data_IF_960392847634
#
_entry.id   IF_960392847634
#
_cell.length_a   1.000
_cell.length_b   1.000
_cell.length_c   1.000
_cell.angle_alpha   90.00
_cell.angle_beta   90.00
_cell.angle_gamma   90.00
#
_symmetry.space_group_name_H-M   'P 1'
#
loop_
_entity.id
_entity.type
_entity.pdbx_description
1 polymer ?
#
# COMPACT_ATOMS: atom_id res chain seq x y z
N UNK A 1 11.78 -9.45 -15.41
CA UNK A 1 13.15 -9.36 -14.96
C UNK A 1 13.62 -7.39 -15.14
N UNK A 2 15.25 -7.48 -14.33
CA UNK A 2 15.76 -6.39 -13.31
C UNK A 2 15.38 -5.53 -12.76
N UNK A 3 14.36 -6.27 -12.02
CA UNK A 3 13.75 -5.36 -10.96
C UNK A 3 13.79 -6.97 -9.52
N UNK A 4 13.96 -6.62 -8.48
CA UNK A 4 13.54 -7.18 -6.95
C UNK A 4 12.31 -6.48 -6.50
N UNK A 5 11.66 -7.19 -6.05
CA UNK A 5 10.33 -6.79 -5.74
C UNK A 5 9.77 -7.37 -4.26
N UNK A 6 9.20 -6.44 -3.63
CA UNK A 6 8.92 -6.19 -2.09
C UNK A 6 7.48 -6.06 -2.03
N UNK A 7 6.61 -6.59 -1.14
CA UNK A 7 4.96 -6.45 -0.99
C UNK A 7 4.78 -6.87 0.32
N UNK A 8 3.90 -6.08 0.44
CA UNK A 8 2.80 -5.93 1.84
C UNK A 8 1.21 -6.39 1.33
N UNK A 9 0.51 -6.80 2.10
CA UNK A 9 -0.66 -7.66 1.48
C UNK A 9 -2.13 -7.68 2.33
N UNK A 10 -3.07 -7.54 2.05
CA UNK A 10 -3.90 -7.54 3.22
C UNK A 10 -4.08 -8.88 3.47
N UNK A 11 -3.90 -9.14 5.12
CA UNK A 11 -4.64 -10.78 5.78
C UNK A 11 -6.05 -10.58 6.39
N UNK A 12 -6.30 -9.41 6.08
CA UNK A 12 -7.85 -9.00 6.43
C UNK A 12 -9.09 -9.57 5.69
N UNK A 13 -8.36 -9.02 4.59
CA UNK A 13 -9.86 -9.39 2.86
C UNK A 13 -8.64 -9.86 1.86
N UNK A 14 -9.18 -10.43 1.26
CA UNK A 14 -8.86 -10.71 -0.23
C UNK A 14 -8.85 -9.69 -1.35
N UNK A 15 -8.23 -9.68 -2.28
CA UNK A 15 -8.57 -8.49 -2.91
C UNK A 15 -8.44 -6.89 -2.53
N UNK A 16 -7.62 -6.69 -1.32
CA UNK A 16 -7.97 -5.23 -0.91
C UNK A 16 -6.83 -5.14 -0.31
N UNK A 17 -6.55 -3.45 -0.29
CA UNK A 17 -5.17 -3.41 -0.19
C UNK A 17 -3.88 -3.35 -0.75
N UNK A 18 -2.48 -3.31 0.11
CA UNK A 18 -1.47 -3.85 -0.47
C UNK A 18 -0.72 -3.20 -1.34
N UNK A 19 0.78 -2.82 -0.94
CA UNK A 19 1.55 -1.85 -1.46
C UNK A 19 2.81 -3.06 -1.85
N UNK A 20 3.26 -1.92 -2.78
CA UNK A 20 4.72 -2.73 -3.33
C UNK A 20 5.82 -2.11 -3.04
N UNK A 21 6.96 -2.07 -3.45
CA UNK A 21 8.39 -1.62 -3.95
C UNK A 21 9.35 -2.29 -5.10
N UNK A 22 9.14 -1.87 -6.63
CA UNK A 22 9.85 -2.21 -7.13
C UNK A 22 11.54 -1.46 -7.70
N UNK A 23 12.32 -1.97 -6.66
CA UNK A 23 14.05 -1.96 -7.01
C UNK A 23 14.44 -2.60 -8.38
N UNK A 24 14.84 -1.59 -8.71
CA UNK A 24 16.31 -2.32 -9.98
C UNK A 24 17.12 -3.00 -9.41
N UNK A 25 17.56 -4.27 -10.05
CA UNK A 25 18.80 -4.99 -9.64
C UNK A 25 20.05 -4.30 -9.09
N UNK A 26 20.42 -3.39 -9.80
CA UNK A 26 21.27 -2.37 -9.40
C UNK A 26 20.90 -1.35 -8.50
N UNK A 27 20.41 -1.33 -7.56
CA UNK A 27 19.60 -0.87 -6.53
C UNK A 27 18.77 -1.76 -5.56
N UNK A 28 19.75 -2.93 -5.77
CA UNK A 28 19.08 -3.97 -4.17
C UNK A 28 19.33 -3.43 -2.99
N UNK A 29 18.33 -3.54 -1.98
CA UNK A 29 18.12 -2.82 -0.61
C UNK A 29 18.63 -4.25 -0.22
N UNK A 30 19.90 -3.06 1.14
CA UNK A 30 20.34 -4.17 1.91
C UNK A 30 19.49 -4.78 3.70
N UNK A 31 18.25 -4.11 3.73
CA UNK A 31 17.47 -4.87 4.30
C UNK A 31 16.13 -3.65 3.87
N UNK A 32 14.97 -5.03 4.06
CA UNK A 32 13.69 -5.01 3.53
C UNK A 32 12.71 -5.37 4.91
N UNK A 33 11.25 -4.48 5.51
CA UNK A 33 10.61 -4.86 6.10
C UNK A 33 9.35 -4.72 6.05
N UNK A 34 7.72 -5.62 5.98
CA UNK A 34 6.92 -5.64 5.86
C UNK A 34 6.04 -4.75 7.17
N UNK A 35 5.59 -3.84 7.47
CA UNK A 35 4.54 -3.30 8.01
C UNK A 35 5.06 -1.95 8.64
N UNK A 36 5.35 -1.31 10.23
CA UNK A 36 5.52 -0.10 10.55
C UNK A 36 5.50 -0.77 12.12
N UNK A 37 5.10 -1.76 12.61
CA UNK A 37 5.15 -1.91 14.15
C UNK A 37 5.83 -3.29 13.82
N UNK A 38 6.52 -4.22 13.25
CA UNK A 38 7.51 -5.35 13.28
C UNK A 38 6.60 -6.05 13.92
N UNK A 39 5.56 -6.54 13.56
CA UNK A 39 4.70 -7.36 14.22
C UNK A 39 4.35 -8.57 13.22
N UNK A 40 4.70 -8.56 11.96
CA UNK A 40 4.42 -9.83 10.67
C UNK A 40 5.29 -10.79 10.83
N UNK A 41 6.53 -10.46 10.49
CA UNK A 41 7.84 -11.25 10.18
C UNK A 41 8.74 -11.17 11.72
N UNK A 42 9.07 -12.21 12.66
CA UNK A 42 9.55 -12.24 13.73
C UNK A 42 11.48 -13.05 13.43
N UNK A 43 12.05 -12.25 13.51
CA UNK A 43 13.97 -12.75 13.75
C UNK A 43 13.88 -13.05 12.51
N UNK A 44 13.88 -11.32 11.47
CA UNK A 44 14.44 -11.92 10.31
C UNK A 44 15.76 -11.02 10.61
N UNK A 45 17.24 -11.64 10.41
CA UNK A 45 18.39 -10.56 10.19
C UNK A 45 18.32 -9.76 9.32
N UNK A 46 17.88 -9.22 7.95
CA UNK A 46 17.35 -8.81 7.23
C UNK A 46 16.38 -7.99 7.23
N UNK A 47 15.70 -7.49 8.22
CA UNK A 47 14.55 -6.95 8.73
C UNK A 47 15.56 -5.19 8.99
N UNK A 48 14.79 -4.07 8.86
CA UNK A 48 15.28 -2.65 9.31
C UNK A 48 15.53 -2.56 10.61
N UNK A 49 14.82 -3.29 11.52
CA UNK A 49 15.11 -3.24 13.12
C UNK A 49 14.68 -2.38 13.41
N UNK A 50 15.32 -1.51 14.74
CA UNK A 50 15.19 -0.21 15.53
C UNK A 50 14.08 -0.23 16.44
N UNK A 51 13.73 1.16 16.59
CA UNK A 51 12.70 1.22 17.70
C UNK A 51 10.78 1.41 17.00
N UNK A 52 10.15 0.32 17.67
CA UNK A 52 9.03 0.41 16.72
C UNK A 52 7.76 1.21 17.78
N UNK A 53 6.96 1.61 17.30
CA UNK A 53 5.55 2.42 17.62
C UNK A 53 5.38 2.29 18.70
N UNK A 54 5.48 2.68 20.17
CA UNK A 54 4.75 3.07 21.29
C UNK A 54 3.36 2.49 21.23
N UNK A 55 2.40 1.73 21.09
CA UNK A 55 1.23 1.90 20.99
C UNK A 55 1.12 0.34 21.98
N UNK A 56 -0.08 -0.46 22.06
CA UNK A 56 -0.96 -1.10 22.44
C UNK A 56 -0.88 -2.18 21.20
N UNK A 57 -0.45 -3.59 21.87
CA UNK A 57 -0.36 -4.90 21.08
C UNK A 57 -1.14 -4.75 19.97
N UNK A 58 -2.59 -4.90 20.44
CA UNK A 58 -3.57 -5.10 19.51
C UNK A 58 -3.74 -4.01 18.11
N UNK A 59 -3.14 -2.57 19.00
CA UNK A 59 -3.32 -2.28 17.75
C UNK A 59 -1.90 -1.78 16.67
N UNK A 60 -0.72 -1.91 17.60
CA UNK A 60 0.19 -2.28 16.60
C UNK A 60 0.03 -3.87 15.57
N UNK A 61 -0.84 -4.65 15.95
CA UNK A 61 -0.86 -5.43 14.63
C UNK A 61 -2.31 -5.03 13.97
N UNK A 62 -2.72 -4.59 14.39
CA UNK A 62 -3.69 -3.91 13.80
C UNK A 62 -3.56 -2.91 12.05
N UNK A 63 -2.50 -2.42 12.65
CA UNK A 63 -2.08 -1.62 11.73
C UNK A 63 -1.37 -2.13 10.59
N UNK A 64 -0.53 -3.16 10.72
CA UNK A 64 0.70 -4.44 10.26
C UNK A 64 -0.56 -4.96 8.54
N UNK A 65 -1.73 -5.56 9.93
CA UNK A 65 -2.47 -6.31 8.82
C UNK A 65 -3.20 -6.12 7.62
N UNK A 66 -3.21 -4.66 7.83
CA UNK A 66 -4.44 -4.27 6.47
C UNK A 66 -3.22 -3.94 5.27
N UNK A 67 -1.88 -4.44 5.01
CA UNK A 67 -0.95 -4.58 4.39
C UNK A 67 -1.09 -3.31 3.34
N UNK A 68 -0.32 -2.01 4.58
CA UNK A 68 -0.28 -1.03 4.17
C UNK A 68 1.12 -0.40 3.91
N UNK A 69 1.92 -1.03 4.68
CA UNK A 69 3.15 -0.49 4.53
C UNK A 69 4.67 -1.74 4.44
N UNK A 70 4.87 -1.08 3.39
CA UNK A 70 6.58 -2.08 3.08
C UNK A 70 7.69 -0.78 2.92
N UNK A 71 8.72 -0.93 3.53
CA UNK A 71 9.87 -0.25 3.72
C UNK A 71 11.28 -0.91 3.24
N UNK A 72 12.21 -0.29 2.92
CA UNK A 72 13.36 -1.26 1.96
C UNK A 72 14.32 0.01 2.60
N UNK A 73 15.77 -0.51 2.98
CA UNK A 73 16.90 0.23 3.08
C UNK A 73 17.97 -0.06 2.01
N UNK A 74 18.80 1.56 1.40
CA UNK A 74 19.62 1.17 0.51
C UNK A 74 20.97 1.99 1.09
N UNK A 75 21.72 1.07 0.99
CA UNK A 75 23.41 1.72 1.19
C UNK A 75 23.94 3.20 0.34
N UNK A 76 24.20 3.77 0.82
CA UNK A 76 24.71 5.33 0.29
C UNK A 76 26.41 5.53 -0.23
N UNK A 77 26.74 5.83 -0.90
CA UNK A 77 28.46 5.70 -1.42
C UNK A 77 29.43 6.60 -0.02
N UNK A 78 28.50 7.45 0.89
CA UNK A 78 28.88 8.02 2.37
C UNK A 78 29.13 7.46 3.45
N UNK A 79 28.27 6.14 2.87
CA UNK A 79 28.86 5.64 4.43
C UNK A 79 26.99 5.15 5.25
N UNK A 80 26.44 6.39 5.09
CA UNK A 80 24.85 6.24 5.32
C UNK A 80 23.79 5.50 4.72
N UNK A 81 22.58 5.44 4.91
CA UNK A 81 21.32 4.83 4.14
C UNK A 81 20.28 5.32 4.14
N UNK A 82 19.61 5.12 2.64
CA UNK A 82 18.31 5.66 2.64
C UNK A 82 17.26 4.89 2.86
N UNK A 83 16.80 5.12 3.91
CA UNK A 83 15.39 4.59 4.30
C UNK A 83 14.17 4.94 3.50
N UNK A 84 13.82 3.86 2.40
CA UNK A 84 12.16 3.91 1.76
C UNK A 84 11.23 3.84 2.22
N UNK A 85 10.13 4.24 2.59
CA UNK A 85 8.96 3.85 3.51
C UNK A 85 7.79 4.08 2.08
N UNK A 86 7.25 3.59 1.94
CA UNK A 86 5.89 3.14 1.12
C UNK A 86 4.97 2.76 1.54
N UNK A 87 3.61 3.50 1.68
CA UNK A 87 2.41 3.62 2.38
C UNK A 87 1.30 4.03 1.49
N UNK A 88 0.28 2.78 1.67
CA UNK A 88 -0.84 3.24 1.52
C UNK A 88 -2.25 3.70 2.84
N UNK A 89 -2.44 4.93 3.28
CA UNK A 89 -2.76 5.41 4.19
C UNK A 89 -4.48 5.15 4.45
N UNK A 90 -5.17 5.20 5.51
CA UNK A 90 -6.54 4.56 5.35
C UNK A 90 -7.31 5.75 4.93
N UNK A 91 -8.57 5.28 4.14
CA UNK A 91 -9.31 6.43 3.92
C UNK A 91 -10.43 6.20 5.71
N UNK A 92 -10.87 7.69 5.70
CA UNK A 92 -11.80 7.96 6.73
C UNK A 92 -13.06 8.06 6.03
N UNK A 93 -13.93 6.67 5.93
CA UNK A 93 -15.27 6.83 6.20
C UNK A 93 -16.12 7.67 7.05
N UNK A 94 -17.17 8.25 6.75
CA UNK A 94 -18.22 9.41 7.76
C UNK A 94 -19.37 7.84 7.86
N UNK A 95 -19.52 6.47 7.70
CA UNK A 95 -20.38 6.06 8.52
C UNK A 95 -19.83 4.73 9.50
N UNK A 96 -17.94 5.29 9.24
CA UNK A 96 -17.17 4.18 10.28
C UNK A 96 -16.14 5.13 10.91
N UNK A 97 -16.59 5.98 11.96
CA UNK A 97 -15.80 6.70 12.72
C UNK A 97 -14.71 6.46 13.24
N UNK A 98 -14.37 4.79 13.89
CA UNK A 98 -13.17 3.83 14.07
C UNK A 98 -12.36 4.33 13.20
N UNK A 99 -12.29 4.25 11.55
CA UNK A 99 -11.31 4.32 10.87
C UNK A 99 -10.54 6.09 10.91
N UNK A 100 -11.36 6.73 11.52
CA UNK A 100 -10.43 8.16 11.70
C UNK A 100 -9.41 7.59 12.67
N UNK A 101 -9.73 7.29 13.65
CA UNK A 101 -8.46 6.46 14.68
C UNK A 101 -7.72 5.68 14.37
N UNK A 102 -8.31 4.41 13.64
CA UNK A 102 -7.13 4.07 12.66
C UNK A 102 -6.02 4.38 11.97
N UNK A 103 -6.71 5.32 11.07
CA UNK A 103 -5.49 6.40 10.62
C UNK A 103 -4.83 7.43 11.24
N UNK A 104 -4.89 7.88 12.61
CA UNK A 104 -4.09 8.47 13.12
C UNK A 104 -3.21 7.43 14.17
N UNK A 105 -4.04 6.46 14.31
CA UNK A 105 -2.98 5.59 14.73
C UNK A 105 -1.38 5.28 14.09
N UNK A 106 -2.16 5.07 12.34
CA UNK A 106 -1.14 4.53 11.39
C UNK A 106 -0.39 6.09 11.22
N UNK A 107 -0.98 6.66 10.91
CA UNK A 107 -0.05 8.17 10.72
C UNK A 107 1.38 8.47 12.24
N UNK A 108 0.64 8.14 13.37
CA UNK A 108 1.62 7.84 14.33
C UNK A 108 2.44 7.18 13.99
N UNK A 109 2.44 6.21 13.70
CA UNK A 109 3.34 4.63 13.71
C UNK A 109 4.38 5.38 11.89
N UNK A 110 3.54 5.97 11.20
CA UNK A 110 4.41 6.69 10.30
C UNK A 110 5.92 7.97 10.32
N UNK A 111 5.45 8.19 11.25
CA UNK A 111 6.11 9.71 12.39
C UNK A 111 6.98 9.20 12.91
N UNK A 112 6.44 7.66 13.83
CA UNK A 112 7.82 7.12 14.82
C UNK A 112 8.57 6.99 14.05
N UNK A 113 8.30 5.68 13.16
CA UNK A 113 9.15 4.69 12.02
C UNK A 113 10.24 5.85 11.45
N UNK A 114 9.70 7.24 10.86
CA UNK A 114 10.35 7.55 10.28
C UNK A 114 11.99 8.52 10.81
N UNK A 115 11.31 8.66 12.22
CA UNK A 115 11.98 9.07 12.89
C UNK A 115 13.29 8.37 13.84
N UNK A 116 12.85 7.57 13.58
CA UNK A 116 13.48 6.02 14.69
C UNK A 116 15.36 6.19 13.29
N UNK A 117 14.36 6.04 11.92
CA UNK A 117 15.66 6.10 10.88
C UNK A 117 16.41 7.15 10.95
N UNK A 118 15.86 8.38 10.98
CA UNK A 118 16.61 9.49 11.40
C UNK A 118 17.41 9.52 12.65
N UNK A 119 17.39 9.18 13.80
CA UNK A 119 17.82 8.88 14.91
C UNK A 119 19.44 8.23 14.80
N UNK A 120 19.29 7.35 13.89
CA UNK A 120 19.87 6.13 13.50
C UNK A 120 21.21 6.45 12.07
N UNK A 121 20.48 7.94 11.79
CA UNK A 121 22.04 8.50 11.33
C UNK A 121 21.42 7.96 9.83
N UNK A 122 20.02 7.82 9.27
CA UNK A 122 19.29 7.28 7.66
C UNK A 122 19.23 8.97 7.48
N UNK A 123 19.03 8.51 6.11
CA UNK A 123 18.25 9.10 5.08
C UNK A 123 16.65 9.01 4.89
N UNK A 124 15.95 10.02 4.97
CA UNK A 124 14.40 9.06 4.57
C UNK A 124 13.35 9.39 3.84
N UNK A 125 12.96 9.07 3.57
CA UNK A 125 12.33 9.44 1.85
C UNK A 125 10.55 8.55 2.67
N UNK A 126 9.85 9.34 2.67
CA UNK A 126 7.95 8.49 2.70
C UNK A 126 7.48 8.85 1.25
N UNK A 127 6.93 7.87 0.94
CA UNK A 127 6.02 7.80 -0.51
C UNK A 127 4.36 7.23 -0.55
N UNK A 128 4.06 7.86 -1.30
CA UNK A 128 2.54 7.01 -1.36
C UNK A 128 1.44 7.76 -0.90
N UNK A 129 0.23 7.25 -1.24
CA UNK A 129 -1.43 8.05 -1.05
C UNK A 129 -1.76 8.25 0.46
N UNK A 130 -1.45 9.02 1.21
CA UNK A 130 -2.20 9.30 2.49
C UNK A 130 -3.57 9.81 2.41
N UNK A 131 -4.23 9.62 1.67
CA UNK A 131 -5.57 9.83 1.58
C UNK A 131 -6.12 11.44 2.56
N UNK A 132 -5.24 12.41 2.35
CA UNK A 132 -5.71 13.71 2.61
C UNK A 132 -4.93 15.01 1.66
N UNK A 133 -5.68 15.75 1.60
CA UNK A 133 -5.06 17.27 0.61
C UNK A 133 -4.56 17.32 1.98
N UNK A 134 -3.81 18.19 2.23
CA UNK A 134 -3.20 19.43 2.97
C UNK A 134 -3.58 20.53 3.30
N UNK A 135 -3.24 21.71 2.02
CA UNK A 135 -3.94 22.88 2.14
C UNK A 135 -5.41 22.57 1.03
N UNK A 136 -6.07 24.11 1.25
CA UNK A 136 -7.03 24.01 0.10
C UNK A 136 -6.57 24.10 -1.41
N UNK A 137 -5.47 24.43 -1.67
CA UNK A 137 -4.75 24.75 -2.79
C UNK A 137 -4.83 22.95 -3.33
N UNK A 138 -4.72 22.13 -3.00
CA UNK A 138 -4.63 20.81 -2.76
C UNK A 138 -5.87 20.05 -3.16
N UNK A 139 -6.96 20.91 -3.55
CA UNK A 139 -8.47 20.44 -3.60
C UNK A 139 -8.84 21.69 -4.60
N UNK A 140 -9.71 20.51 -4.99
CA UNK A 140 -11.15 21.40 -5.83
C UNK A 140 -12.06 22.03 -5.11
N UNK A 141 -12.43 21.27 -3.75
CA UNK A 141 -13.20 21.13 -3.29
C UNK A 141 -13.05 21.36 -1.76
N UNK A 142 -12.80 22.45 -1.28
CA UNK A 142 -12.27 22.53 0.41
C UNK A 142 -13.36 22.39 1.12
N UNK A 143 -14.96 22.85 0.56
CA UNK A 143 -16.04 22.95 1.56
C UNK A 143 -16.14 24.26 1.74
N UNK A 144 -17.23 25.00 2.07
CA UNK A 144 -17.64 26.07 2.42
C UNK A 144 -16.99 26.68 3.63
N UNK A 145 -16.46 25.71 4.61
CA UNK A 145 -15.78 26.54 5.79
C UNK A 145 -14.34 25.68 5.95
N UNK A 146 -13.43 26.79 5.13
CA UNK A 146 -12.03 26.82 4.88
C UNK A 146 -11.39 26.83 6.88
N UNK A 147 -12.12 27.08 7.97
CA UNK A 147 -11.23 26.59 9.14
C UNK A 147 -11.80 25.32 9.82
N UNK A 148 -13.35 24.66 9.31
CA UNK A 148 -13.36 23.54 9.56
C UNK A 148 -12.53 22.94 8.57
N UNK A 149 -12.17 22.72 7.46
CA UNK A 149 -11.28 22.00 6.21
C UNK A 149 -9.62 22.16 7.08
N UNK A 150 -9.17 23.03 7.57
CA UNK A 150 -8.06 23.43 8.29
C UNK A 150 -8.01 22.30 9.28
N UNK A 151 -9.18 22.39 10.26
CA UNK A 151 -9.04 21.99 11.62
C UNK A 151 -9.38 20.25 12.15
N UNK A 152 -9.44 19.65 10.63
CA UNK A 152 -9.44 17.95 10.68
C UNK A 152 -7.99 17.81 11.64
N UNK A 153 -8.88 16.93 12.05
CA UNK A 153 -7.44 15.73 12.88
C UNK A 153 -6.19 15.54 11.79
N UNK A 154 -6.43 14.93 10.73
CA UNK A 154 -5.68 14.56 9.64
C UNK A 154 -4.82 15.62 8.93
N UNK A 155 -5.40 16.77 8.86
CA UNK A 155 -4.98 18.17 8.15
C UNK A 155 -3.75 18.40 9.59
N UNK A 156 -4.44 18.52 10.26
CA UNK A 156 -3.43 18.89 11.50
C UNK A 156 -2.15 18.16 11.82
N UNK A 157 -2.22 16.80 11.89
CA UNK A 157 -1.39 15.68 12.13
C UNK A 157 -0.10 15.79 10.97
N UNK A 158 -0.62 16.41 9.38
CA UNK A 158 0.15 16.20 8.43
C UNK A 158 0.71 17.84 8.54
N UNK A 159 0.25 19.09 8.87
CA UNK A 159 0.76 20.39 9.45
C UNK A 159 2.12 20.36 10.51
N UNK A 160 1.53 18.95 11.39
CA UNK A 160 2.92 19.01 12.57
C UNK A 160 3.85 18.18 11.70
N UNK A 161 3.20 16.82 10.97
CA UNK A 161 4.37 16.18 10.70
C UNK A 161 5.70 17.19 9.67
N UNK A 162 5.23 18.10 8.87
CA UNK A 162 6.05 18.94 8.08
C UNK A 162 6.61 19.91 8.87
N UNK A 163 6.15 20.16 10.20
CA UNK A 163 6.29 21.01 11.27
C UNK A 163 7.87 21.36 11.20
N UNK A 164 8.76 22.25 11.48
CA UNK A 164 10.23 22.42 11.54
C UNK A 164 11.33 22.20 10.29
N UNK A 165 10.29 21.71 9.61
CA UNK A 165 11.55 21.27 8.33
C UNK A 165 11.75 19.78 8.49
N UNK A 166 11.29 19.22 9.53
CA UNK A 166 11.69 17.94 9.70
C UNK A 166 11.95 17.18 8.45
N UNK A 167 10.80 16.83 7.88
CA UNK A 167 9.93 16.20 6.76
C UNK A 167 9.62 17.20 6.29
N UNK A 168 9.67 17.18 4.34
CA UNK A 168 9.75 18.27 3.81
C UNK A 168 8.75 17.39 2.55
N UNK A 169 7.28 18.24 2.29
CA UNK A 169 6.76 18.08 1.44
C UNK A 169 7.59 18.02 -0.02
N UNK A 170 7.44 17.06 -0.72
CA UNK A 170 8.91 17.52 -1.76
C UNK A 170 8.20 18.09 -3.22
N UNK A 171 7.00 18.63 -3.38
CA UNK A 171 5.97 18.85 -4.45
C UNK A 171 5.54 20.20 -4.17
N UNK A 172 5.24 20.54 -2.49
CA UNK A 172 5.17 21.97 -2.35
C UNK A 172 5.94 22.61 -2.11
N UNK A 173 7.29 21.75 -1.72
CA UNK A 173 8.56 23.11 -1.61
C UNK A 173 9.74 23.11 -2.93
N UNK A 174 9.40 22.48 -3.90
CA UNK A 174 9.65 23.08 -5.16
C UNK A 174 8.67 23.86 -6.01
N UNK A 175 7.39 23.74 -6.00
CA UNK A 175 6.08 24.08 -6.38
C UNK A 175 4.88 25.12 -5.23
N UNK A 176 5.47 26.02 -4.70
CA UNK A 176 4.38 26.16 -3.36
C UNK A 176 3.56 26.93 -3.73
N UNK A 177 2.74 27.51 -5.09
CA UNK A 177 2.11 28.16 -4.98
C UNK A 177 1.31 27.31 -6.75
N UNK A 178 1.91 26.25 -6.94
CA UNK A 178 1.47 25.64 -8.59
C UNK A 178 -0.26 25.70 -7.75
N UNK A 179 -1.19 25.78 -8.86
CA UNK A 179 -2.86 25.67 -8.63
C UNK A 179 -2.74 24.30 -9.41
N UNK A 180 -4.01 23.23 -9.05
CA UNK A 180 -4.16 22.45 -10.00
C UNK A 180 -3.99 21.41 -10.14
N UNK A 181 -2.45 20.67 -9.10
CA UNK A 181 -1.69 20.19 -9.07
C UNK A 181 -2.44 18.70 -8.45
N UNK A 182 -3.05 18.29 -8.87
CA UNK A 182 -3.52 17.07 -8.32
C UNK A 182 -3.92 15.87 -8.84
N UNK A 183 -3.79 14.66 -7.90
CA UNK A 183 -3.11 13.47 -8.36
C UNK A 183 -4.20 12.23 -8.24
N UNK A 184 -5.53 12.52 -7.82
CA UNK A 184 -6.53 11.72 -7.81
C UNK A 184 -7.84 12.52 -8.22
N UNK A 185 -8.94 11.36 -9.13
CA UNK A 185 -10.00 12.04 -9.66
C UNK A 185 -10.89 10.99 -9.55
N UNK A 186 -12.25 11.54 -9.20
CA UNK A 186 -13.84 10.41 -8.83
C UNK A 186 -13.33 9.75 -10.55
N UNK A 187 -13.37 8.41 -10.75
CA UNK A 187 -14.04 7.76 -11.79
C UNK A 187 -15.73 7.91 -12.29
N UNK A 188 -16.55 7.98 -11.34
CA UNK A 188 -17.61 7.53 -11.80
C UNK A 188 -18.72 8.94 -12.68
N UNK A 189 -17.71 9.96 -12.09
CA UNK A 189 -18.09 11.05 -12.12
C UNK A 189 -17.27 11.84 -13.87
N UNK A 190 -16.58 10.73 -14.37
CA UNK A 190 -15.40 11.12 -15.40
C UNK A 190 -14.38 12.27 -14.62
N UNK A 191 -14.28 12.80 -13.49
CA UNK A 191 -13.55 13.96 -12.88
C UNK A 191 -12.85 14.80 -13.56
N UNK A 192 -11.83 13.69 -14.02
CA UNK A 192 -10.41 13.86 -14.80
C UNK A 192 -10.25 14.97 -15.27
N UNK A 193 -11.55 14.52 -16.52
CA UNK A 193 -11.75 15.58 -18.08
C UNK A 193 -11.66 16.77 -17.35
N UNK A 194 -11.87 17.15 -16.56
CA UNK A 194 -12.43 18.79 -16.07
C UNK A 194 -11.37 19.23 -15.03
N UNK A 195 -10.34 18.18 -14.84
CA UNK A 195 -9.14 18.58 -13.75
C UNK A 195 -9.73 18.59 -12.16
N UNK A 196 -11.34 18.07 -11.89
CA UNK A 196 -11.76 18.29 -10.69
C UNK A 196 -11.42 17.19 -9.90
N UNK A 197 -10.10 17.60 -8.91
CA UNK A 197 -8.90 16.33 -8.08
C UNK A 197 -8.61 16.93 -6.67
N UNK A 198 -8.20 16.20 -6.28
CA UNK A 198 -7.60 16.29 -4.93
C UNK A 198 -6.26 15.83 -4.92
N UNK A 199 -4.85 16.44 -4.49
CA UNK A 199 -4.03 15.70 -4.05
C UNK A 199 -3.81 14.90 -2.82
N UNK A 200 -3.27 14.13 -2.98
CA UNK A 200 -3.34 13.22 -2.05
C UNK A 200 -2.29 12.14 -2.13
N UNK A 201 -1.57 12.01 -3.20
CA UNK A 201 -0.03 11.36 -2.82
C UNK A 201 0.82 12.06 -2.96
N UNK A 202 1.81 11.97 -2.23
CA UNK A 202 3.16 12.07 -1.65
C UNK A 202 4.50 11.73 -1.79
N UNK A 203 5.22 12.23 -2.24
CA UNK A 203 6.63 12.12 -1.48
C UNK A 203 7.15 12.80 -0.67
N UNK A 204 7.63 12.61 0.84
CA UNK A 204 8.19 13.27 1.54
C UNK A 204 9.24 12.91 1.68
N UNK A 205 10.15 14.08 1.82
CA UNK A 205 12.10 13.64 2.16
C UNK A 205 12.23 14.18 3.47
N UNK A 206 12.89 13.98 4.54
CA UNK A 206 13.82 14.71 5.77
C UNK A 206 14.68 16.01 4.72
N UNK A 207 14.45 16.88 5.68
CA UNK A 207 15.10 18.31 5.56
C UNK A 207 16.60 18.11 5.19
N UNK A 208 17.48 17.29 5.41
CA UNK A 208 18.94 17.09 4.87
C UNK A 208 18.22 16.76 3.45
N UNK A 209 17.58 15.96 3.24
CA UNK A 209 17.47 15.03 1.31
C UNK A 209 16.72 16.48 0.59
N UNK A 210 16.03 17.03 1.20
CA UNK A 210 15.66 18.45 0.65
C UNK A 210 16.61 18.99 0.01
N UNK A 211 17.15 19.86 0.89
CA UNK A 211 18.44 20.22 0.55
C UNK A 211 19.86 19.86 -0.48
N UNK A 212 20.10 18.47 -0.37
CA UNK A 212 21.45 17.93 -0.79
C UNK A 212 20.86 17.65 -2.10
N UNK A 213 19.77 16.73 -1.81
CA UNK A 213 19.67 15.23 -2.67
C UNK A 213 18.04 15.58 -3.82
N UNK A 214 17.51 16.41 -2.99
CA UNK A 214 15.82 16.74 -3.99
C UNK A 214 16.49 17.62 -5.66
N UNK A 215 16.04 17.07 -6.63
CA UNK A 215 16.62 17.38 -7.89
C UNK A 215 14.74 18.36 -8.43
N UNK A 216 14.49 17.53 -8.39
CA UNK A 216 12.76 17.75 -8.96
C UNK A 216 11.62 17.00 -8.52
N UNK A 217 10.28 16.83 -8.34
CA UNK A 217 8.93 16.60 -8.03
C UNK A 217 7.67 17.05 -9.07
N UNK A 218 7.43 15.83 -9.89
CA UNK A 218 6.83 16.13 -10.88
C UNK A 218 5.08 14.97 -10.86
N UNK A 219 3.93 15.38 -11.51
CA UNK A 219 3.27 14.66 -11.54
C UNK A 219 2.55 14.30 -12.39
N UNK A 220 2.88 13.40 -13.03
CA UNK A 220 2.54 12.49 -14.68
C UNK A 220 0.91 12.45 -14.54
N UNK A 221 0.30 13.56 -14.78
CA UNK A 221 -1.02 13.84 -15.29
C UNK A 221 -1.79 12.68 -16.46
N UNK A 222 -0.85 12.59 -17.45
CA UNK A 222 -1.35 11.94 -18.40
C UNK A 222 -0.99 10.57 -18.14
N UNK A 223 -0.92 9.99 -17.29
CA UNK A 223 -0.67 8.72 -17.33
C UNK A 223 -2.10 7.93 -16.72
N UNK A 224 -2.97 7.57 -17.24
CA UNK A 224 -4.31 7.48 -16.77
C UNK A 224 -4.63 5.91 -16.52
N UNK A 225 -3.68 5.24 -16.37
CA UNK A 225 -3.48 3.30 -15.93
C UNK A 225 -4.83 3.80 -14.17
N UNK A 226 -4.86 3.99 -13.64
CA UNK A 226 -6.07 4.81 -12.50
C UNK A 226 -6.59 6.34 -12.25
N UNK A 227 -7.70 6.02 -11.63
CA UNK A 227 -8.11 7.14 -10.88
C UNK A 227 -7.13 7.76 -10.24
N UNK A 228 -6.03 7.45 -9.36
CA UNK A 228 -4.72 8.04 -9.77
C UNK A 228 -3.76 8.56 -10.57
N UNK A 229 -2.80 9.39 -10.58
CA UNK A 229 -1.76 9.75 -11.43
C UNK A 229 -0.18 9.52 -10.50
N UNK A 230 0.60 8.74 -11.08
CA UNK A 230 2.54 8.89 -10.72
C UNK A 230 2.41 9.77 -10.32
N UNK A 231 3.17 10.40 -8.89
CA UNK A 231 3.88 11.29 -8.23
C UNK A 231 5.65 10.72 -8.75
N UNK A 232 6.26 11.67 -9.45
CA UNK A 232 8.05 11.02 -9.77
C UNK A 232 8.72 12.31 -8.61
N UNK A 233 9.93 11.24 -7.98
CA UNK A 233 10.58 12.39 -7.45
C UNK A 233 12.04 12.23 -7.66
N UNK A 234 12.68 12.99 -8.41
CA UNK A 234 14.12 12.65 -8.98
C UNK A 234 15.08 13.68 -7.88
N UNK A 235 15.87 12.29 -7.14
CA UNK A 235 17.02 12.81 -6.24
C UNK A 235 18.40 12.42 -6.99
N UNK A 236 19.32 13.06 -6.48
CA UNK A 236 20.99 12.95 -7.16
C UNK A 236 21.71 11.87 -5.76
N UNK A 237 21.22 10.79 -5.16
CA UNK A 237 21.66 9.93 -4.68
C UNK A 237 23.08 9.17 -5.07
N UNK A 238 23.84 8.88 -4.41
CA UNK A 238 25.24 7.97 -5.03
C UNK A 238 24.82 7.25 -3.81
N UNK A 239 24.34 6.06 -4.82
CA UNK A 239 24.52 4.49 -3.75
C UNK A 239 25.49 4.08 -4.09
N UNK A 240 25.78 2.90 -2.89
CA UNK A 240 26.87 2.07 -3.01
C UNK A 240 27.17 0.95 -3.68
N UNK A 241 28.16 0.90 -4.85
CA UNK A 241 28.37 -0.52 -5.29
C UNK A 241 28.51 -1.60 -4.63
N UNK A 242 28.65 -1.59 -3.34
CA UNK A 242 27.95 -2.45 -2.35
C UNK A 242 26.37 -3.00 -2.43
N UNK A 243 25.62 -2.62 -3.43
CA UNK A 243 24.50 -3.20 -3.06
C UNK A 243 24.56 -4.56 -2.87
N UNK A 244 23.19 -4.59 -2.15
CA UNK A 244 23.47 -6.36 -1.55
C UNK A 244 23.34 -7.45 -2.58
N UNK A 245 24.38 -8.37 -2.53
CA UNK A 245 24.67 -8.96 -3.47
C UNK A 245 23.30 -10.46 -3.55
N UNK A 246 22.45 -10.27 -2.64
CA UNK A 246 20.92 -10.50 -2.65
C UNK A 246 20.25 -9.84 -1.76
N UNK A 247 19.13 -9.92 -2.35
CA UNK A 247 17.88 -8.91 -1.58
C UNK A 247 17.93 -9.99 -0.64
N UNK A 248 16.89 -8.95 0.36
CA UNK A 248 16.41 -9.42 1.91
C UNK A 248 15.49 -10.17 1.37
N UNK A 249 15.15 -11.35 2.56
CA UNK A 249 14.36 -12.58 2.45
C UNK A 249 13.24 -12.20 2.58
N UNK A 250 12.77 -11.50 2.24
CA UNK A 250 10.83 -11.04 2.50
C UNK A 250 10.68 -10.68 0.55
N UNK A 251 11.83 -10.93 0.02
CA UNK A 251 11.83 -10.35 -1.44
C UNK A 251 11.12 -11.36 -2.39
N UNK A 252 9.81 -11.22 -3.11
CA UNK A 252 9.20 -11.97 -3.91
C UNK A 252 10.07 -13.23 -4.66
N UNK A 253 11.02 -13.10 -5.31
CA UNK A 253 12.29 -14.00 -5.77
C UNK A 253 11.83 -15.10 -5.17
N UNK A 254 12.01 -15.16 -3.78
CA UNK A 254 11.86 -16.32 -2.71
C UNK A 254 11.04 -17.16 -2.45
N UNK A 255 9.57 -16.42 -2.68
CA UNK A 255 8.06 -17.30 -2.56
C UNK A 255 8.05 -18.20 -3.08
N UNK A 256 7.85 -19.54 -2.55
CA UNK A 256 7.85 -21.01 -3.03
C UNK A 256 6.68 -21.04 -3.70
N UNK A 257 5.55 -19.91 -4.04
CA UNK A 257 4.80 -20.06 -5.42
C UNK A 257 5.04 -19.82 -6.21
N UNK A 258 6.10 -18.71 -6.61
CA UNK A 258 6.94 -18.41 -7.87
C UNK A 258 8.15 -19.45 -8.21
N UNK A 259 8.35 -20.32 -7.66
CA UNK A 259 9.51 -21.32 -7.53
C UNK A 259 9.69 -21.86 -9.06
N UNK A 260 8.50 -21.73 -9.63
CA UNK A 260 8.35 -23.02 -11.41
C UNK A 260 8.39 -23.81 -10.82
N UNK A 261 8.16 -24.87 -9.84
CA UNK A 261 7.75 -26.21 -9.66
C UNK A 261 6.82 -26.51 -10.10
N UNK A 262 6.19 -26.90 -11.42
CA UNK A 262 5.23 -27.55 -12.12
C UNK A 262 4.27 -28.46 -11.56
N UNK A 263 3.44 -27.64 -10.98
CA UNK A 263 2.29 -27.45 -10.27
C UNK A 263 1.58 -28.87 -11.04
N UNK A 264 1.75 -30.56 -10.48
CA UNK A 264 1.28 -31.63 -10.59
C UNK A 264 -0.11 -31.37 -11.22
N UNK A 265 -0.56 -31.80 -12.35
CA UNK A 265 -2.24 -31.68 -12.66
C UNK A 265 -2.87 -31.91 -11.69
N UNK A 266 -2.48 -33.15 -11.31
CA UNK A 266 -3.49 -33.79 -10.29
C UNK A 266 -4.01 -33.26 -8.93
N UNK A 267 -3.43 -31.76 -9.11
CA UNK A 267 -3.85 -30.90 -7.70
C UNK A 267 -4.81 -30.07 -8.24
N UNK A 268 -5.26 -29.78 -9.16
CA UNK A 268 -6.57 -29.36 -10.38
C UNK A 268 -7.63 -30.51 -10.36
N UNK A 269 -7.11 -31.29 -10.25
CA UNK A 269 -8.25 -32.23 -10.37
C UNK A 269 -8.81 -32.68 -9.30
N UNK A 270 -10.29 -32.68 -9.18
CA UNK A 270 -11.06 -32.98 -8.05
C UNK A 270 -11.17 -34.41 -8.30
N UNK A 271 -10.96 -34.93 -7.10
CA UNK A 271 -11.42 -36.07 -6.74
C UNK A 271 -12.98 -36.69 -6.92
N UNK A 272 -13.11 -36.89 -8.05
CA UNK A 272 -14.37 -37.72 -7.93
C UNK A 272 -14.73 -38.92 -7.72
N UNK A 273 -15.53 -38.97 -5.86
CA UNK A 273 -15.78 -40.57 -5.82
C UNK A 273 -16.80 -41.03 -6.88
N UNK A 274 -15.34 -42.33 -7.38
CA UNK A 274 -16.14 -43.31 -8.18
C UNK A 274 -17.26 -43.91 -6.81
N UNK A 275 -18.61 -43.19 -7.00
CA UNK A 275 -19.33 -44.69 -6.52
C UNK A 275 -19.47 -46.14 -6.70
N UNK A 276 -19.30 -46.73 -5.93
CA UNK A 276 -19.12 -48.67 -6.53
C UNK A 276 -20.25 -49.08 -6.64
N UNK A 277 -20.46 -49.56 -7.72
CA UNK A 277 -21.17 -50.33 -8.45
C UNK A 277 -21.88 -51.01 -7.35
N UNK A 278 -22.78 -50.97 -6.80
CA UNK A 278 -23.62 -52.08 -6.17
C UNK A 278 -24.20 -53.17 -7.10
N UNK A 279 -23.88 -54.21 -7.22
CA UNK A 279 -24.01 -55.10 -8.33
C UNK A 279 -25.85 -55.65 -7.69
N UNK A 280 -26.51 -55.12 -9.14
CA UNK A 280 -27.68 -55.27 -9.35
C UNK A 280 -28.06 -56.56 -10.32
N UNK A 281 -28.53 -57.64 -10.28
CA UNK A 281 -29.14 -58.87 -10.51
C UNK A 281 -30.30 -58.41 -11.58
N UNK A 282 -29.93 -59.03 -12.83
CA UNK A 282 -30.56 -58.33 -14.28
C UNK A 282 -31.89 -59.76 -14.17
N UNK A 283 -32.98 -58.95 -14.28
CA UNK A 283 -33.85 -59.54 -14.79
C UNK A 283 -35.17 -58.23 -15.10
N UNK A 284 -35.46 -58.84 -16.47
CA UNK A 284 -36.28 -57.55 -17.37
C UNK A 284 -37.17 -56.33 -17.06
N UNK A 285 -37.11 -55.22 -17.40
CA UNK A 285 -37.50 -54.80 -18.37
C UNK A 285 -37.46 -53.56 -19.27
N UNK A 286 -37.47 -53.32 -20.39
CA UNK A 286 -37.13 -52.25 -20.98
C UNK A 286 -38.19 -51.08 -20.90
N UNK A 287 -38.06 -49.91 -20.61
CA UNK A 287 -38.71 -48.44 -20.99
C UNK A 287 -37.58 -47.58 -20.88
N UNK A 288 -37.45 -46.60 -21.76
CA UNK A 288 -36.47 -45.40 -21.70
C UNK A 288 -36.81 -44.00 -20.70
N UNK A 289 -35.85 -43.35 -20.56
CA UNK A 289 -35.85 -42.04 -19.66
C UNK A 289 -34.88 -41.51 -20.01
N UNK A 290 -34.84 -40.24 -20.93
CA UNK A 290 -34.01 -39.08 -20.79
C UNK A 290 -33.09 -38.36 -19.84
N UNK A 291 -31.56 -38.69 -20.17
CA UNK A 291 -30.86 -38.12 -19.28
C UNK A 291 -30.61 -36.43 -19.17
N UNK A 292 -31.04 -35.80 -17.85
CA UNK A 292 -30.98 -34.56 -17.75
C UNK A 292 -29.48 -34.35 -17.04
N UNK A 293 -29.33 -33.38 -17.57
CA UNK A 293 -27.73 -33.12 -16.39
C UNK A 293 -27.98 -31.74 -16.07
N UNK A 294 -28.21 -31.81 -14.80
CA UNK A 294 -28.23 -30.80 -13.41
C UNK A 294 -27.13 -29.67 -13.50
N UNK A 295 -26.61 -29.05 -13.93
CA UNK A 295 -25.50 -28.21 -13.02
C UNK A 295 -26.05 -27.68 -12.15
N UNK A 296 -24.99 -27.81 -11.07
CA UNK A 296 -25.54 -26.89 -9.90
C UNK A 296 -24.76 -25.99 -9.64
N UNK A 297 -24.88 -24.71 -10.31
CA UNK A 297 -23.93 -23.40 -9.80
C UNK A 297 -24.11 -23.41 -8.29
N UNK A 298 -23.12 -23.11 -8.07
CA UNK A 298 -23.48 -21.86 -5.79
C UNK A 298 -23.36 -20.62 -6.44
N UNK A 299 -24.41 -20.29 -6.41
CA UNK A 299 -24.43 -18.44 -6.01
C UNK A 299 -24.61 -18.64 -5.01
N UNK A 300 -23.24 -17.59 -4.40
CA UNK A 300 -24.10 -17.60 -2.51
C UNK A 300 -24.72 -16.11 -2.80
N UNK A 301 -25.79 -15.66 -2.32
CA UNK A 301 -26.37 -14.16 -2.61
C UNK A 301 -26.32 -13.71 -0.94
N UNK A 302 -26.11 -12.38 -1.20
CA UNK A 302 -25.86 -11.25 -0.65
C UNK A 302 -27.43 -10.92 0.03
N UNK A 303 -28.12 -11.12 0.81
CA UNK A 303 -29.31 -10.38 1.47
C UNK A 303 -29.01 -9.01 1.37
N UNK A 304 -30.10 -7.98 1.32
CA UNK A 304 -30.21 -6.45 1.46
C UNK A 304 -31.36 -6.40 2.13
N UNK A 305 -30.96 -6.24 3.57
CA UNK A 305 -32.50 -5.62 4.51
C UNK A 305 -32.50 -4.05 4.20
N UNK A 306 -33.80 -3.85 3.02
CA UNK A 306 -34.76 -2.70 3.26
C UNK A 306 -36.23 -2.81 3.63
N UNK A 307 -36.47 -2.51 4.98
CA UNK A 307 -37.71 -2.35 5.14
C UNK A 307 -38.13 -0.75 5.18
N UNK A 308 -39.59 -0.95 4.33
CA UNK A 308 -40.31 0.36 4.19
C UNK A 308 -41.62 -0.13 4.18
N UNK A 309 -42.06 0.70 5.21
CA UNK A 309 -43.73 0.09 5.21
C UNK A 309 -44.51 1.61 6.46
N UNK A 310 -45.11 2.38 5.89
CA UNK A 310 -45.94 3.40 6.59
C UNK A 310 -45.42 4.84 7.27
#
# INVERSE_FOLDING_TARGET
DGYHTFYSWSRLREGYSGVAIFCKTSLTPIRAEEGLAGKLHSNLDDSLGGEYPSMDENDLLAIDREGRAIMTEHELEDGTSLALINVYCPRVDREKPERLTYKLNFFSAIEQRAKCFLERGCRVVVVGDFNVSHKPIDTCDPGDDINYFISSPSRLWFSKFIENNIFIDTFRYLHPDQREAYTCWETLSNARVNNYGVRIDYIFCDGAVSKLHLVDCQHRIEIESSDHCPVIGEFNFIFSDRSAAKPPSICTKFWSEFKGTQMKLNQFMIKTKRIRDEEIDVDGDKKQQTNEIKVTSKRTDVEAETSLAK
#
